data_IF_621623480679
#
_entry.id   IF_621623480679
#
_cell.length_a   1.000
_cell.length_b   1.000
_cell.length_c   1.000
_cell.angle_alpha   90.00
_cell.angle_beta   90.00
_cell.angle_gamma   90.00
#
_symmetry.space_group_name_H-M   'P 1'
#
loop_
_entity.id
_entity.type
_entity.pdbx_description
1 polymer ?
#
# COMPACT_ATOMS: atom_id res chain seq x y z
N UNK A 1 -18.19 -24.40 -5.36
CA UNK A 1 -17.67 -22.84 -6.09
C UNK A 1 -15.90 -23.18 -5.62
N UNK A 2 -15.02 -23.16 -7.08
CA UNK A 2 -13.92 -22.90 -6.38
C UNK A 2 -13.90 -21.36 -6.42
N UNK A 3 -13.46 -21.06 -5.17
CA UNK A 3 -13.01 -19.24 -4.92
C UNK A 3 -12.02 -18.94 -6.16
N UNK A 4 -12.26 -18.32 -7.43
CA UNK A 4 -11.50 -17.45 -8.27
C UNK A 4 -10.68 -16.87 -7.23
N UNK A 5 -9.28 -17.32 -7.10
CA UNK A 5 -8.75 -16.63 -6.34
C UNK A 5 -7.77 -15.80 -7.83
N UNK A 6 -7.97 -14.52 -8.37
CA UNK A 6 -7.73 -13.51 -8.96
C UNK A 6 -6.10 -12.71 -8.88
N UNK A 7 -5.43 -13.06 -9.66
CA UNK A 7 -3.61 -12.67 -9.52
C UNK A 7 -4.05 -11.33 -10.27
N UNK A 8 -3.48 -9.95 -9.42
CA UNK A 8 -2.84 -8.59 -10.22
C UNK A 8 -1.56 -8.43 -9.78
N UNK A 9 -1.43 -7.57 -10.98
CA UNK A 9 -0.20 -6.94 -11.04
C UNK A 9 -0.40 -5.81 -9.89
N UNK A 10 0.76 -5.87 -9.15
CA UNK A 10 0.62 -4.91 -7.85
C UNK A 10 1.84 -4.07 -7.75
N UNK A 11 1.74 -2.66 -7.52
CA UNK A 11 2.70 -1.57 -7.22
C UNK A 11 2.42 -0.92 -6.15
N UNK A 12 3.16 -0.44 -5.66
CA UNK A 12 3.40 0.96 -4.38
C UNK A 12 4.15 2.03 -4.65
N UNK A 13 3.93 3.06 -5.03
CA UNK A 13 4.44 3.63 -5.73
C UNK A 13 4.54 5.37 -4.47
N UNK A 14 6.02 5.65 -4.50
CA UNK A 14 6.07 6.98 -3.86
C UNK A 14 6.60 8.49 -4.59
N UNK A 15 6.25 9.74 -4.68
CA UNK A 15 6.24 10.51 -6.12
C UNK A 15 6.02 9.81 -6.96
N UNK A 16 4.94 8.97 -7.14
CA UNK A 16 4.74 8.64 -8.78
C UNK A 16 6.02 7.38 -9.51
N UNK A 17 6.47 6.71 -8.35
CA UNK A 17 7.88 5.79 -8.58
C UNK A 17 7.47 4.74 -8.09
N UNK A 18 7.82 3.47 -8.72
CA UNK A 18 7.82 2.07 -7.62
C UNK A 18 8.64 2.17 -6.51
N UNK A 19 8.28 1.81 -5.61
CA UNK A 19 9.19 2.04 -4.25
C UNK A 19 10.27 1.28 -4.34
N UNK A 20 11.60 1.32 -4.05
CA UNK A 20 12.43 0.18 -4.10
C UNK A 20 12.79 0.59 -2.18
N UNK A 21 13.29 -0.17 -1.96
CA UNK A 21 13.88 -0.27 -0.22
C UNK A 21 15.05 -1.49 -0.49
N UNK A 22 16.51 -1.07 -0.45
CA UNK A 22 17.32 -1.44 -0.36
C UNK A 22 17.54 -3.01 -1.89
N UNK A 23 17.25 -4.19 -1.59
CA UNK A 23 17.26 -4.81 -2.41
C UNK A 23 16.01 -5.12 -3.06
N UNK A 24 14.85 -4.86 -2.25
CA UNK A 24 13.46 -5.29 -2.66
C UNK A 24 12.33 -4.11 -3.34
N UNK A 25 11.88 -4.00 -4.58
CA UNK A 25 11.12 -3.54 -5.41
C UNK A 25 9.90 -4.04 -4.97
N UNK A 26 8.71 -3.02 -4.59
CA UNK A 26 7.42 -3.06 -4.20
C UNK A 26 6.94 -3.18 -5.81
N UNK A 27 6.87 -4.24 -6.74
CA UNK A 27 6.60 -4.36 -7.63
C UNK A 27 6.36 -6.13 -7.39
N UNK A 28 4.95 -6.23 -7.87
CA UNK A 28 4.91 -7.58 -8.36
C UNK A 28 3.72 -8.39 -8.58
N UNK A 29 3.42 -9.88 -8.49
CA UNK A 29 2.11 -10.68 -9.12
C UNK A 29 1.43 -11.22 -7.76
N UNK A 30 0.39 -10.46 -6.85
CA UNK A 30 -0.27 -10.87 -5.76
C UNK A 30 -1.27 -11.55 -5.87
N UNK A 31 -1.47 -12.57 -5.69
CA UNK A 31 -3.18 -13.63 -5.56
C UNK A 31 -3.84 -12.69 -4.30
N UNK A 32 -4.64 -12.27 -4.75
CA UNK A 32 -6.01 -11.37 -3.65
C UNK A 32 -7.38 -12.67 -3.54
N UNK A 33 -7.49 -12.53 -2.70
CA UNK A 33 -9.01 -13.37 -2.05
C UNK A 33 -9.79 -12.31 -2.61
N UNK A 34 -11.11 -12.89 -2.72
CA UNK A 34 -12.47 -12.37 -3.42
C UNK A 34 -13.14 -11.41 -2.17
N UNK A 35 -13.79 -10.65 -2.40
CA UNK A 35 -13.94 -9.91 -0.94
C UNK A 35 -14.86 -8.30 -1.22
N UNK A 36 -15.01 -7.91 -0.40
CA UNK A 36 -15.24 -6.42 0.04
C UNK A 36 -13.57 -5.95 0.17
N UNK A 37 -13.13 -6.25 0.74
CA UNK A 37 -11.54 -5.92 1.62
C UNK A 37 -10.77 -6.46 0.93
N UNK A 38 -10.67 -6.94 -0.55
CA UNK A 38 -9.82 -7.51 -0.89
C UNK A 38 -8.30 -7.01 -1.21
N UNK A 39 -8.65 -5.57 -1.51
CA UNK A 39 -7.18 -4.69 -1.68
C UNK A 39 -6.76 -4.21 -0.09
N UNK A 40 -7.18 -4.52 1.10
CA UNK A 40 -7.24 -4.56 2.03
C UNK A 40 -5.45 -4.76 2.53
N UNK A 41 -4.43 -5.72 2.14
CA UNK A 41 -3.56 -5.70 2.32
C UNK A 41 -2.43 -5.02 1.65
N UNK A 42 -2.87 -4.80 0.17
CA UNK A 42 -2.20 -3.23 -0.34
C UNK A 42 -2.54 -1.88 0.31
N UNK A 43 -3.28 -1.47 0.80
CA UNK A 43 -3.57 -0.83 1.64
C UNK A 43 -2.74 -0.52 2.87
N UNK A 44 -2.73 -1.72 3.19
CA UNK A 44 -2.01 -1.75 4.60
C UNK A 44 -0.13 -1.54 4.62
N UNK A 45 0.35 -2.19 2.95
CA UNK A 45 1.66 -2.33 2.87
C UNK A 45 1.77 -0.66 2.26
N UNK A 46 1.25 0.03 1.83
CA UNK A 46 0.70 1.43 1.82
C UNK A 46 1.45 2.28 2.69
N UNK A 47 0.32 1.72 4.22
CA UNK A 47 0.30 2.22 4.91
C UNK A 47 1.89 2.33 5.69
N UNK A 48 2.58 0.85 5.73
CA UNK A 48 3.70 0.67 5.93
C UNK A 48 4.98 1.78 5.73
N UNK A 49 4.61 1.71 4.26
CA UNK A 49 5.84 2.25 3.36
C UNK A 49 5.08 3.97 3.62
N UNK A 50 4.39 4.42 3.63
CA UNK A 50 3.92 5.88 3.75
C UNK A 50 4.46 6.61 5.49
N UNK A 51 3.91 5.73 6.48
CA UNK A 51 4.90 5.58 7.59
C UNK A 51 6.05 5.84 7.79
N UNK A 52 6.87 5.10 6.91
CA UNK A 52 8.15 4.82 6.98
C UNK A 52 8.99 6.17 5.84
N UNK A 53 8.27 6.50 4.81
CA UNK A 53 9.15 7.63 4.16
C UNK A 53 8.51 8.92 4.14
N UNK A 54 7.25 9.07 5.45
CA UNK A 54 7.38 10.38 5.96
C UNK A 54 6.13 11.04 4.95
N UNK A 55 5.87 10.39 3.91
CA UNK A 55 5.02 10.77 2.77
C UNK A 55 4.09 9.97 1.98
N UNK A 56 3.28 10.42 1.35
CA UNK A 56 2.26 9.86 0.65
C UNK A 56 1.95 8.71 0.12
N UNK A 57 1.85 7.71 -0.08
CA UNK A 57 2.38 6.23 -0.63
C UNK A 57 0.85 5.79 -1.57
N UNK A 58 0.63 5.81 -3.02
CA UNK A 58 -0.13 5.31 -4.04
C UNK A 58 0.32 4.00 -4.20
N UNK A 59 -0.83 2.91 -4.01
CA UNK A 59 -1.04 1.80 -4.13
C UNK A 59 -2.10 1.60 -5.62
N UNK A 60 -1.58 0.14 -6.71
CA UNK A 60 -2.28 0.01 -7.23
C UNK A 60 -2.13 -1.44 -7.59
N UNK A 61 -3.53 -1.95 -8.24
CA UNK A 61 -3.60 -3.36 -8.57
C UNK A 61 -4.25 -3.41 -10.13
N UNK A 62 -3.49 -3.93 -10.66
CA UNK A 62 -4.15 -3.99 -12.16
C UNK A 62 -4.23 -5.26 -12.80
N UNK A 63 -5.02 -5.33 -14.01
CA UNK A 63 -5.17 -6.58 -14.68
C UNK A 63 -5.34 -6.55 -16.01
N UNK A 64 -5.55 -7.59 -17.07
CA UNK A 64 -5.67 -7.12 -18.28
C UNK A 64 -4.78 -6.16 -18.85
N UNK A 65 -4.28 -5.53 -18.33
CA UNK A 65 -3.67 -4.74 -19.13
C UNK A 65 -4.02 -3.12 -18.21
N UNK A 66 -4.90 -2.74 -17.55
CA UNK A 66 -5.70 -1.99 -17.01
C UNK A 66 -5.84 -1.63 -15.78
N UNK A 67 -5.42 -0.66 -14.43
CA UNK A 67 -5.97 -0.44 -13.66
C UNK A 67 -6.97 -0.80 -12.96
N UNK A 68 -6.95 -1.58 -12.08
CA UNK A 68 -8.25 -2.18 -11.11
C UNK A 68 -9.22 -1.43 -10.40
N UNK A 69 -7.53 -1.10 -9.36
CA UNK A 69 -8.02 -0.35 -8.57
C UNK A 69 -6.85 0.34 -7.70
N UNK A 70 -7.13 1.41 -7.65
CA UNK A 70 -5.62 2.31 -6.72
C UNK A 70 -6.88 3.22 -5.47
N UNK A 71 -5.38 3.02 -4.70
CA UNK A 71 -5.33 4.31 -3.20
C UNK A 71 -4.48 4.82 -2.78
N UNK A 72 -4.30 6.21 -2.32
CA UNK A 72 -3.05 6.99 -1.83
C UNK A 72 -3.59 7.16 -0.19
N UNK A 73 -2.60 6.48 0.48
CA UNK A 73 -2.57 6.77 2.16
C UNK A 73 -1.31 7.57 2.10
N UNK A 74 -1.96 8.51 3.75
CA UNK A 74 -0.72 9.53 3.81
C UNK A 74 -0.33 8.71 5.02
N UNK A 75 1.45 9.57 5.66
CA UNK A 75 1.53 8.45 6.89
C UNK A 75 1.04 9.07 8.14
N UNK A 76 0.40 8.01 9.11
CA UNK A 76 0.21 8.41 10.07
C UNK A 76 0.54 9.77 10.74
N UNK A 77 0.00 10.62 11.39
CA UNK A 77 -0.13 11.88 12.47
C UNK A 77 1.12 11.27 13.01
N UNK A 78 2.10 11.66 13.42
CA UNK A 78 3.11 11.45 14.36
C UNK A 78 2.63 12.03 15.57
N UNK A 79 2.08 11.23 16.55
CA UNK A 79 1.98 11.70 17.87
C UNK A 79 3.02 12.15 18.43
N UNK A 80 2.73 13.65 18.62
CA UNK A 80 3.66 14.43 19.54
C UNK A 80 3.69 13.74 20.82
N UNK A 81 4.92 13.27 21.14
CA UNK A 81 5.68 12.46 21.96
C UNK A 81 5.96 13.93 23.00
N UNK A 82 5.43 14.26 23.99
CA UNK A 82 5.54 14.95 25.01
C UNK A 82 5.32 16.27 25.29
N UNK A 83 4.29 16.49 25.53
CA UNK A 83 3.98 17.85 26.22
C UNK A 83 4.61 17.42 27.72
N UNK A 84 5.39 17.91 28.41
CA UNK A 84 5.12 17.43 29.91
C UNK A 84 3.99 18.28 30.69
N UNK A 85 3.88 17.45 31.54
CA UNK A 85 3.02 17.97 32.68
C UNK A 85 3.55 19.02 33.64
N UNK A 86 3.42 19.97 33.28
CA UNK A 86 4.08 21.05 34.09
C UNK A 86 2.96 20.31 35.48
N UNK A 87 3.93 20.30 36.80
CA UNK A 87 3.68 20.07 38.26
C UNK A 87 2.91 21.16 38.56
#
# INVERSE_FOLDING_TARGET
MMSATHEFDTELLYEGRVVTLGAVTYRGRTVLRPGPDRFAPLRRWAQDLADLLGGPVTWRASSGGGVVEEGTVAPAPRAAVGAPRAR
#
